data_IF_043621170273
#
_entry.id   IF_043621170273
#
_cell.length_a   1.000
_cell.length_b   1.000
_cell.length_c   1.000
_cell.angle_alpha   90.00
_cell.angle_beta   90.00
_cell.angle_gamma   90.00
#
_symmetry.space_group_name_H-M   'P 1'
#
loop_
_entity.id
_entity.type
_entity.pdbx_description
1 polymer ?
#
# COMPACT_ATOMS: atom_id res chain seq x y z
N UNK A 1 -8.94 19.90 -4.11
CA UNK A 1 -10.19 20.48 -5.46
C UNK A 1 -11.37 20.14 -5.04
N UNK A 2 -12.26 21.16 -5.73
CA UNK A 2 -13.52 20.55 -5.64
C UNK A 2 -14.12 19.49 -6.42
N UNK A 3 -14.74 18.22 -5.63
CA UNK A 3 -14.96 16.90 -5.99
C UNK A 3 -15.99 17.23 -6.86
N UNK A 4 -16.65 18.34 -7.29
CA UNK A 4 -18.34 17.77 -8.15
C UNK A 4 -17.48 18.64 -9.19
N UNK A 5 -16.96 20.16 -9.25
CA UNK A 5 -16.81 21.13 -10.46
C UNK A 5 -15.24 20.94 -10.62
N UNK A 6 -14.49 20.54 -9.52
CA UNK A 6 -13.06 20.41 -10.11
C UNK A 6 -12.30 22.00 -10.21
N UNK A 7 -12.95 22.95 -9.10
CA UNK A 7 -12.43 24.26 -8.79
C UNK A 7 -11.75 23.82 -7.92
N UNK A 8 -10.58 24.67 -8.14
CA UNK A 8 -9.27 24.43 -6.73
C UNK A 8 -9.48 25.49 -5.63
N UNK A 9 -9.58 24.74 -4.13
CA UNK A 9 -9.94 25.25 -2.86
C UNK A 9 -8.34 25.77 -2.89
N UNK A 10 -7.62 25.20 -2.52
CA UNK A 10 -6.53 25.65 -2.14
C UNK A 10 -5.60 24.53 -2.86
N UNK A 11 -4.30 25.32 -2.13
CA UNK A 11 -2.41 24.85 -2.96
C UNK A 11 -2.08 25.03 -1.85
N UNK A 12 -0.76 24.41 -1.57
CA UNK A 12 0.37 24.41 -0.67
C UNK A 12 1.72 24.18 -0.94
N UNK A 13 2.63 24.45 -0.94
CA UNK A 13 3.82 24.16 -0.96
C UNK A 13 4.66 23.22 -0.69
N UNK A 14 4.76 22.05 -1.69
CA UNK A 14 5.55 20.51 -0.72
C UNK A 14 7.31 20.93 0.54
N UNK A 15 7.20 20.17 1.03
CA UNK A 15 8.96 20.54 2.00
C UNK A 15 9.82 20.19 0.95
N UNK A 16 9.67 19.14 0.00
CA UNK A 16 11.09 18.59 -1.12
C UNK A 16 11.00 19.13 -1.95
N UNK A 17 11.68 20.59 -2.73
CA UNK A 17 12.28 20.81 -4.37
C UNK A 17 12.39 19.74 -4.92
N UNK A 18 12.03 19.58 -6.04
CA UNK A 18 12.51 18.11 -7.26
C UNK A 18 11.14 17.09 -7.65
N UNK A 19 11.27 16.09 -7.98
CA UNK A 19 10.68 15.45 -8.01
C UNK A 19 9.41 15.13 -7.03
N UNK A 20 8.15 15.10 -7.15
CA UNK A 20 7.13 15.54 -6.49
C UNK A 20 7.32 13.63 -6.12
N UNK A 21 6.40 13.27 -4.57
CA UNK A 21 5.97 12.39 -3.99
C UNK A 21 5.44 11.33 -4.56
N UNK A 22 5.69 10.06 -4.61
CA UNK A 22 4.82 8.76 -5.10
C UNK A 22 3.65 8.16 -3.82
N UNK A 23 4.48 8.89 -2.44
CA UNK A 23 3.23 8.89 -1.45
C UNK A 23 1.86 9.01 -1.76
N UNK A 24 0.87 8.27 -1.43
CA UNK A 24 -0.59 8.57 -1.12
C UNK A 24 -0.97 9.42 0.08
N UNK A 25 -1.70 10.59 -0.26
CA UNK A 25 -2.51 11.03 0.78
C UNK A 25 -3.25 10.48 1.53
N UNK A 26 -3.20 10.64 3.00
CA UNK A 26 -4.17 9.95 4.45
C UNK A 26 -4.93 11.39 4.94
N UNK A 27 -5.88 11.18 4.58
CA UNK A 27 -7.15 12.09 5.22
C UNK A 27 -7.38 11.65 6.71
N UNK A 28 -7.68 12.39 7.83
CA UNK A 28 -8.25 12.07 8.92
C UNK A 28 -8.44 13.30 9.36
N UNK A 29 -9.47 13.44 11.00
CA UNK A 29 -9.58 14.54 11.24
C UNK A 29 -9.27 15.96 11.07
N UNK A 30 -10.02 16.31 9.92
CA UNK A 30 -9.83 17.69 9.07
C UNK A 30 -8.69 18.19 8.92
N UNK A 31 -7.47 17.03 8.65
CA UNK A 31 -6.09 17.33 8.23
C UNK A 31 -5.69 15.72 7.34
N UNK A 32 -4.71 16.81 6.57
CA UNK A 32 -4.34 16.07 5.03
C UNK A 32 -2.63 15.94 5.70
N UNK A 33 -2.69 14.64 5.94
CA UNK A 33 -1.31 14.04 5.75
C UNK A 33 -0.70 13.36 4.77
N UNK A 34 0.48 13.77 4.39
CA UNK A 34 1.67 13.39 2.95
C UNK A 34 3.25 13.50 3.60
N UNK A 35 3.37 12.47 2.80
CA UNK A 35 4.96 12.40 2.87
C UNK A 35 5.58 12.65 1.88
N UNK A 36 6.47 13.99 1.83
CA UNK A 36 6.87 14.42 0.41
C UNK A 36 8.39 14.93 1.27
N UNK A 37 9.04 13.97 1.03
CA UNK A 37 10.29 14.20 1.76
C UNK A 37 10.49 14.14 3.32
N UNK A 38 9.83 15.31 3.92
CA UNK A 38 9.67 14.71 5.11
C UNK A 38 7.52 14.25 5.30
N UNK A 39 7.24 13.60 6.79
CA UNK A 39 5.75 13.42 6.94
C UNK A 39 4.97 15.10 7.22
N UNK A 40 4.25 15.93 6.58
CA UNK A 40 3.44 17.08 7.14
C UNK A 40 2.17 16.83 7.11
N UNK A 41 1.51 17.60 7.78
CA UNK A 41 0.21 17.87 8.00
C UNK A 41 -0.44 19.36 7.47
N UNK A 42 -1.35 19.30 7.04
CA UNK A 42 -2.08 20.60 6.38
C UNK A 42 -3.32 20.67 6.91
N UNK A 43 -3.89 21.71 7.59
CA UNK A 43 -5.56 21.84 7.33
C UNK A 43 -5.98 21.53 5.79
N UNK A 44 -7.26 20.40 5.52
CA UNK A 44 -7.87 19.97 5.07
C UNK A 44 -8.93 21.36 4.29
N UNK A 45 -9.24 22.08 4.78
CA UNK A 45 -9.72 23.18 4.04
C UNK A 45 -9.22 24.51 4.08
N UNK A 46 -8.30 24.51 4.35
CA UNK A 46 -7.70 25.65 3.84
C UNK A 46 -5.99 25.34 3.42
N UNK A 47 -5.38 24.26 3.64
CA UNK A 47 -4.44 24.14 2.99
C UNK A 47 -2.74 24.36 3.80
N UNK A 48 -3.30 25.19 5.06
CA UNK A 48 -2.39 25.74 5.56
C UNK A 48 -1.64 24.62 6.11
N UNK A 49 -0.01 24.77 6.43
CA UNK A 49 0.65 23.63 7.54
C UNK A 49 0.22 23.73 8.76
N UNK A 50 -0.15 22.49 9.48
CA UNK A 50 -0.02 22.65 11.37
C UNK A 50 0.88 22.29 11.75
N UNK A 51 1.73 20.99 10.99
CA UNK A 51 3.28 20.75 11.43
C UNK A 51 3.86 19.62 10.55
N UNK A 52 5.34 19.43 10.64
CA UNK A 52 6.19 18.86 9.92
C UNK A 52 7.17 18.08 10.90
N UNK A 53 7.49 16.58 10.62
CA UNK A 53 7.77 15.56 11.45
C UNK A 53 9.34 15.63 10.30
N UNK A 54 10.26 15.36 11.19
CA UNK A 54 11.80 15.37 10.80
C UNK A 54 12.39 14.04 10.62
N UNK A 55 11.57 13.12 11.41
CA UNK A 55 12.30 11.83 11.35
C UNK A 55 11.63 11.29 10.67
N UNK A 56 10.37 11.12 10.09
CA UNK A 56 10.02 10.76 8.87
C UNK A 56 10.48 11.14 7.41
N UNK A 57 11.66 10.59 6.68
CA UNK A 57 12.34 11.19 5.75
C UNK A 57 12.31 9.87 4.45
N UNK A 58 11.02 10.06 3.94
CA UNK A 58 10.55 9.45 2.41
C UNK A 58 9.80 9.79 1.04
N UNK A 59 9.69 9.22 0.39
CA UNK A 59 8.23 9.96 -0.84
C UNK A 59 7.75 8.93 -1.07
N UNK A 60 8.00 7.52 -0.92
CA UNK A 60 7.80 6.41 -1.83
C UNK A 60 6.57 5.83 -1.32
N UNK A 61 6.37 5.66 0.26
CA UNK A 61 5.31 4.98 0.82
C UNK A 61 4.14 5.76 1.26
N UNK A 62 3.30 5.58 1.35
CA UNK A 62 1.81 6.08 1.91
C UNK A 62 2.22 5.72 3.49
N UNK A 63 1.72 7.26 3.97
CA UNK A 63 1.36 7.22 5.49
C UNK A 63 -0.13 6.40 5.99
N UNK A 64 -0.09 5.54 6.79
CA UNK A 64 -1.99 5.23 7.19
C UNK A 64 -1.95 5.28 8.66
N UNK A 65 -3.49 5.53 9.03
CA UNK A 65 -3.48 5.48 10.35
C UNK A 65 -3.59 4.38 11.28
N UNK A 66 -3.29 3.77 12.38
CA UNK A 66 -3.43 2.66 12.62
C UNK A 66 -3.85 3.43 14.73
N UNK A 67 -4.96 2.60 15.30
CA UNK A 67 -5.98 2.67 15.88
C UNK A 67 -5.83 1.33 17.11
N UNK A 68 -5.28 1.77 17.87
CA UNK A 68 -5.99 1.05 19.57
C UNK A 68 -6.51 0.99 20.46
N UNK A 69 -7.17 0.83 21.47
CA UNK A 69 -7.59 0.79 22.70
C UNK A 69 -6.52 1.83 23.31
N UNK A 70 -5.48 2.38 23.39
CA UNK A 70 -4.33 3.16 23.67
C UNK A 70 -4.58 4.45 23.16
N UNK A 71 -5.15 4.91 21.54
CA UNK A 71 -5.38 5.90 20.93
C UNK A 71 -5.10 5.72 19.47
N UNK A 72 -4.44 6.95 18.90
CA UNK A 72 -4.28 6.45 17.29
C UNK A 72 -2.80 7.38 16.94
N UNK A 73 -2.44 6.53 15.76
CA UNK A 73 -1.04 7.01 15.51
C UNK A 73 -0.83 6.98 13.86
N UNK A 74 -0.24 7.68 13.40
CA UNK A 74 0.16 7.52 12.05
C UNK A 74 1.43 6.79 11.59
N UNK A 75 1.29 5.67 11.02
CA UNK A 75 2.47 4.66 10.64
C UNK A 75 2.59 5.28 9.41
N UNK A 76 4.38 5.58 9.78
CA UNK A 76 4.84 5.44 8.13
C UNK A 76 6.07 4.63 8.08
N UNK A 77 6.60 4.57 6.82
CA UNK A 77 8.22 3.86 6.19
C UNK A 77 8.62 5.25 6.00
N UNK A 78 9.92 4.70 6.71
CA UNK A 78 10.62 5.77 6.11
C UNK A 78 12.09 4.80 5.98
N UNK A 79 13.07 5.19 5.31
CA UNK A 79 14.03 3.87 4.62
C UNK A 79 14.33 2.90 5.48
N UNK A 80 14.89 3.50 6.45
CA UNK A 80 15.46 2.45 7.23
C UNK A 80 14.72 2.23 9.16
N UNK A 81 13.46 3.01 8.75
CA UNK A 81 12.48 2.44 10.25
C UNK A 81 11.44 2.74 9.91
N UNK A 82 10.29 1.81 10.57
CA UNK A 82 9.01 2.41 10.67
C UNK A 82 8.56 3.23 11.67
N UNK A 83 8.02 4.17 11.76
CA UNK A 83 7.73 5.23 12.88
C UNK A 83 6.15 5.48 12.89
N UNK A 84 5.74 5.95 14.51
CA UNK A 84 4.38 6.20 14.95
C UNK A 84 4.84 7.20 14.89
N UNK A 85 3.97 8.69 14.71
CA UNK A 85 3.53 9.68 14.81
C UNK A 85 2.07 10.08 15.44
N UNK A 86 2.36 11.23 16.44
CA UNK A 86 1.06 11.43 16.62
C UNK A 86 0.02 12.47 16.03
N UNK A 87 -0.78 12.31 15.50
CA UNK A 87 -1.33 12.80 14.39
C UNK A 87 -2.22 14.30 14.71
N UNK A 88 -2.01 14.68 16.09
CA UNK A 88 -2.34 16.21 16.50
C UNK A 88 -1.21 16.89 16.75
N UNK A 89 0.14 16.56 17.06
CA UNK A 89 0.79 17.61 17.15
C UNK A 89 2.11 17.03 16.38
N UNK A 90 2.25 16.12 15.27
CA UNK A 90 3.58 15.64 14.63
C UNK A 90 4.84 14.98 15.60
N UNK A 91 4.47 14.91 16.87
CA UNK A 91 5.73 14.33 17.51
C UNK A 91 5.96 12.75 17.12
N UNK A 92 7.25 12.23 17.20
CA UNK A 92 7.66 10.52 17.06
C UNK A 92 7.53 10.25 18.39
N UNK A 93 6.34 8.94 18.44
CA UNK A 93 5.89 8.79 19.38
C UNK A 93 6.93 7.13 19.90
N UNK A 94 7.27 6.43 18.32
CA UNK A 94 8.09 5.48 18.11
C UNK A 94 8.91 5.52 17.46
N UNK A 95 10.26 4.72 16.91
CA UNK A 95 11.03 4.75 15.95
C UNK A 95 11.74 2.93 16.26
N UNK A 96 11.27 2.06 15.18
CA UNK A 96 11.69 0.87 15.15
C UNK A 96 12.64 1.03 14.15
N UNK A 97 13.59 -0.39 13.81
CA UNK A 97 14.46 -0.50 12.37
C UNK A 97 13.77 -1.30 11.58
N UNK A 98 13.71 -1.42 10.77
CA UNK A 98 13.28 -1.61 9.48
C UNK A 98 13.03 -0.38 8.31
N UNK A 99 12.04 -0.81 7.85
CA UNK A 99 11.68 0.96 6.63
C UNK A 99 11.92 0.06 5.20
N UNK A 100 11.42 0.82 4.33
CA UNK A 100 11.38 0.53 2.73
C UNK A 100 10.38 1.27 2.15
N UNK A 101 10.09 1.26 0.75
CA UNK A 101 9.69 1.72 -0.19
C UNK A 101 8.43 1.22 -0.51
N UNK A 102 8.12 0.20 0.49
CA UNK A 102 6.20 -0.68 0.43
C UNK A 102 5.55 0.36 1.26
N UNK A 103 4.52 0.70 0.98
CA UNK A 103 3.18 0.81 1.70
C UNK A 103 2.89 -0.41 2.80
N UNK A 104 2.69 -0.35 3.97
CA UNK A 104 2.51 -1.15 4.92
C UNK A 104 1.36 -1.78 4.64
N UNK A 105 0.26 -2.68 5.18
CA UNK A 105 -1.06 -3.23 5.24
C UNK A 105 -1.10 -3.34 6.94
N UNK A 106 -2.50 -2.83 7.73
CA UNK A 106 -2.50 -2.88 8.69
C UNK A 106 -3.83 -3.86 8.97
N UNK A 107 -3.93 -4.43 10.30
CA UNK A 107 -4.99 -5.44 10.29
C UNK A 107 -5.51 -5.76 11.57
N UNK A 108 -6.21 -4.88 12.56
CA UNK A 108 -5.72 -4.46 14.23
C UNK A 108 -4.39 -4.18 14.71
N UNK A 109 -3.68 -5.02 15.17
CA UNK A 109 -2.35 -4.81 15.94
C UNK A 109 -1.55 -5.53 15.39
N UNK A 110 -1.49 -6.06 13.70
CA UNK A 110 -0.91 -6.88 12.95
C UNK A 110 -0.76 -5.34 11.67
N UNK A 111 0.76 -5.34 11.40
CA UNK A 111 1.27 -4.44 10.11
C UNK A 111 1.93 -5.80 9.84
N UNK A 112 1.81 -5.68 8.50
CA UNK A 112 2.28 -6.43 7.38
C UNK A 112 3.45 -5.46 6.05
N UNK A 113 4.60 -5.74 5.81
CA UNK A 113 5.31 -5.15 5.28
C UNK A 113 6.40 -5.65 4.30
N UNK A 114 6.59 -5.79 3.31
CA UNK A 114 7.41 -6.30 2.06
C UNK A 114 8.82 -5.25 1.77
N UNK A 115 9.86 -5.62 2.06
CA UNK A 115 11.07 -5.09 2.51
C UNK A 115 12.20 -5.32 1.28
N UNK A 116 12.71 -4.95 1.32
CA UNK A 116 14.13 -5.29 -0.22
C UNK A 116 15.60 -5.91 0.68
N UNK A 117 15.43 -5.64 2.10
CA UNK A 117 16.36 -6.76 2.74
C UNK A 117 16.40 -7.51 2.31
N UNK A 118 17.43 -8.55 2.25
CA UNK A 118 16.90 -9.80 1.82
C UNK A 118 16.86 -11.02 3.39
N UNK A 119 17.48 -10.68 4.24
CA UNK A 119 17.15 -11.18 5.51
C UNK A 119 15.82 -11.16 6.10
N UNK A 120 15.00 -10.21 5.58
CA UNK A 120 13.34 -10.14 5.87
C UNK A 120 12.38 -10.17 5.07
N UNK A 121 12.52 -9.98 3.72
CA UNK A 121 11.81 -10.27 2.81
C UNK A 121 10.26 -9.64 3.17
N UNK A 122 9.63 -10.53 3.38
CA UNK A 122 7.88 -10.18 3.52
C UNK A 122 8.13 -10.38 5.21
N UNK A 123 8.06 -9.13 5.67
CA UNK A 123 7.40 -9.47 7.41
C UNK A 123 6.16 -9.19 7.90
N UNK A 124 5.71 -9.86 8.94
CA UNK A 124 4.55 -9.01 9.62
C UNK A 124 5.21 -8.65 11.34
N UNK A 125 4.56 -7.68 12.15
CA UNK A 125 4.87 -6.60 13.57
C UNK A 125 3.83 -6.70 13.97
N UNK A 126 3.88 -6.85 15.26
CA UNK A 126 3.03 -6.64 16.00
C UNK A 126 3.17 -5.20 16.56
N UNK A 127 1.89 -4.00 16.41
CA UNK A 127 1.83 -3.17 16.63
C UNK A 127 1.18 -2.69 18.12
N UNK A 128 1.93 -2.06 19.09
CA UNK A 128 1.69 -1.39 20.25
C UNK A 128 2.19 0.14 20.42
N UNK A 129 1.63 1.28 21.26
CA UNK A 129 2.04 1.83 21.80
C UNK A 129 3.71 2.28 22.41
N UNK A 130 4.47 1.17 22.83
CA UNK A 130 5.71 1.37 22.42
C UNK A 130 6.35 1.34 21.08
N UNK A 131 5.64 0.41 20.47
CA UNK A 131 6.77 -0.03 19.32
C UNK A 131 5.72 -0.99 18.32
N UNK A 132 6.78 -1.25 17.14
CA UNK A 132 6.75 -2.58 16.84
C UNK A 132 7.60 -3.56 16.42
N UNK A 133 6.84 -5.10 17.06
CA UNK A 133 7.63 -5.98 17.23
C UNK A 133 7.75 -7.31 16.10
N UNK A 134 9.07 -7.75 15.83
CA UNK A 134 9.00 -8.36 14.82
C UNK A 134 8.21 -9.94 15.18
N UNK A 135 6.95 -10.21 14.87
CA UNK A 135 6.46 -11.58 14.99
C UNK A 135 6.91 -12.96 13.88
N UNK A 136 6.94 -12.39 12.77
CA UNK A 136 7.60 -13.70 11.74
C UNK A 136 8.08 -12.96 10.54
N UNK A 137 9.10 -13.30 9.89
CA UNK A 137 9.62 -13.01 8.43
C UNK A 137 9.98 -14.11 7.33
N UNK A 138 9.96 -14.10 6.11
CA UNK A 138 10.14 -14.90 4.86
C UNK A 138 11.42 -13.79 4.40
N UNK A 139 12.10 -14.32 4.63
CA UNK A 139 13.21 -13.80 3.92
C UNK A 139 13.36 -14.04 2.09
N UNK A 140 13.60 -13.12 1.34
CA UNK A 140 13.50 -12.97 0.06
C UNK A 140 14.53 -12.41 -0.70
N UNK A 141 15.14 -12.64 -1.68
CA UNK A 141 15.95 -12.06 -2.19
C UNK A 141 15.32 -11.49 -3.72
N UNK A 142 15.25 -10.38 -3.49
CA UNK A 142 14.09 -9.87 -4.18
C UNK A 142 14.69 -7.86 -5.25
N UNK A 143 14.73 -8.57 -6.54
CA UNK A 143 15.50 -6.83 -7.01
C UNK A 143 14.53 -5.58 -6.67
N UNK A 144 13.23 -5.55 -6.46
CA UNK A 144 12.09 -4.67 -6.43
C UNK A 144 10.86 -4.94 -5.05
N UNK A 145 11.24 -4.14 -4.45
CA UNK A 145 10.15 -4.62 -2.69
C UNK A 145 9.57 -3.44 -2.57
N UNK A 146 8.88 -2.79 -3.57
CA UNK A 146 8.13 -1.52 -3.65
C UNK A 146 6.15 -2.09 -3.45
N UNK A 147 5.73 -3.45 -3.81
CA UNK A 147 4.49 -4.03 -4.08
C UNK A 147 4.35 -3.89 -2.90
N UNK A 148 2.62 -2.86 -2.32
CA UNK A 148 2.28 -3.21 -0.98
C UNK A 148 1.66 -4.87 -0.63
N UNK A 149 1.78 -5.48 0.26
CA UNK A 149 0.90 -6.60 0.51
C UNK A 149 -0.65 -6.37 1.25
N UNK A 150 -1.14 -7.55 0.91
CA UNK A 150 -2.49 -7.51 1.12
C UNK A 150 -3.32 -8.21 2.65
N UNK A 151 -3.96 -8.04 3.25
CA UNK A 151 -4.29 -9.09 4.16
C UNK A 151 -5.77 -9.44 4.37
N UNK A 152 -6.33 -10.90 4.21
CA UNK A 152 -7.70 -11.16 3.94
C UNK A 152 -8.11 -12.67 4.47
N UNK A 153 -9.27 -12.90 5.26
CA UNK A 153 -9.28 -14.05 5.90
C UNK A 153 -8.24 -14.60 6.39
N UNK A 154 -7.84 -13.52 7.63
CA UNK A 154 -6.36 -14.33 8.70
C UNK A 154 -5.47 -14.44 7.86
N UNK A 155 -4.87 -14.19 6.12
CA UNK A 155 -3.72 -14.44 5.50
C UNK A 155 -3.25 -12.65 4.58
N UNK A 156 -2.04 -13.41 4.68
CA UNK A 156 -0.97 -12.69 3.72
C UNK A 156 -0.85 -12.80 2.33
N UNK A 157 -1.59 -11.96 1.14
CA UNK A 157 -0.99 -11.82 0.07
C UNK A 157 0.22 -10.81 -0.48
N UNK A 158 1.13 -11.37 -0.69
CA UNK A 158 2.33 -11.12 -1.41
C UNK A 158 2.19 -11.11 -2.99
N UNK A 159 1.46 -9.84 -3.86
CA UNK A 159 1.39 -10.11 -5.51
C UNK A 159 2.40 -8.97 -5.96
N UNK A 160 3.61 -9.40 -6.46
CA UNK A 160 5.24 -8.50 -6.66
C UNK A 160 5.68 -9.06 -6.44
N UNK A 161 7.18 -8.11 -7.59
CA UNK A 161 8.31 -8.83 -7.87
C UNK A 161 8.10 -9.96 -8.60
N UNK A 162 9.27 -11.00 -8.22
CA UNK A 162 8.89 -12.33 -9.13
C UNK A 162 8.20 -13.40 -8.53
N UNK A 163 7.44 -13.28 -7.18
CA UNK A 163 7.19 -14.27 -6.59
C UNK A 163 5.15 -13.79 -6.05
N UNK A 164 4.29 -14.74 -6.17
CA UNK A 164 3.02 -14.68 -5.55
C UNK A 164 3.60 -15.49 -4.29
N UNK A 165 2.98 -14.60 -3.26
CA UNK A 165 2.91 -15.57 -1.95
C UNK A 165 1.72 -15.51 -0.75
N UNK A 166 0.61 -16.49 -0.39
CA UNK A 166 0.40 -16.97 0.58
C UNK A 166 0.79 -17.23 1.28
N UNK A 167 0.88 -16.49 2.91
CA UNK A 167 1.12 -16.85 4.01
C UNK A 167 0.02 -16.58 5.24
N UNK A 168 0.19 -17.88 6.29
CA UNK A 168 -1.24 -17.12 7.35
C UNK A 168 -0.15 -16.24 8.17
N UNK A 169 -1.44 -15.01 8.77
CA UNK A 169 -0.75 -13.78 9.34
C UNK A 169 -0.47 -14.03 10.55
N UNK A 170 -0.82 -15.10 11.29
CA UNK A 170 -0.25 -15.40 12.32
C UNK A 170 1.11 -15.85 13.07
N UNK A 171 1.34 -16.40 12.23
CA UNK A 171 2.46 -17.20 12.44
C UNK A 171 3.51 -17.70 10.86
N UNK A 172 3.28 -16.71 9.82
CA UNK A 172 4.12 -16.49 8.59
C UNK A 172 4.34 -17.72 8.11
N UNK A 173 3.35 -18.89 8.12
CA UNK A 173 3.59 -20.44 7.92
C UNK A 173 3.14 -20.08 6.11
N UNK A 174 4.04 -20.49 5.72
CA UNK A 174 3.96 -20.44 3.94
C UNK A 174 2.70 -21.55 3.21
N UNK A 175 1.49 -20.99 2.92
CA UNK A 175 0.29 -21.68 2.14
C UNK A 175 0.78 -21.96 0.77
N UNK A 176 1.37 -21.12 0.13
CA UNK A 176 1.25 -21.37 -1.21
C UNK A 176 2.45 -20.08 -1.78
N UNK A 177 3.53 -20.49 -2.70
CA UNK A 177 4.34 -19.91 -2.95
C UNK A 177 4.55 -20.52 -4.93
N UNK A 178 4.19 -19.11 -5.64
CA UNK A 178 4.38 -19.04 -7.20
C UNK A 178 5.26 -18.25 -7.28
N UNK A 179 5.85 -18.46 -8.49
CA UNK A 179 7.15 -17.78 -9.13
C UNK A 179 6.34 -16.99 -10.48
N UNK A 180 6.45 -15.65 -10.72
CA UNK A 180 5.57 -15.28 -11.55
C UNK A 180 6.37 -13.81 -11.96
N UNK A 181 6.23 -12.80 -13.06
CA UNK A 181 6.87 -11.82 -13.86
C UNK A 181 5.63 -11.00 -13.75
N UNK A 182 5.69 -10.90 -12.19
CA UNK A 182 4.95 -9.84 -11.70
C UNK A 182 6.01 -8.11 -11.49
N UNK A 183 5.00 -6.99 -11.62
CA UNK A 183 5.59 -5.69 -11.25
C UNK A 183 5.64 -5.12 -10.07
N UNK A 184 6.18 -3.89 -9.50
CA UNK A 184 5.71 -2.93 -8.66
C UNK A 184 4.12 -2.95 -8.41
N UNK A 185 3.05 -3.29 -7.88
CA UNK A 185 1.89 -4.27 -7.96
C UNK A 185 1.67 -3.54 -6.58
N UNK A 186 0.38 -2.75 -6.80
CA UNK A 186 -0.46 -2.53 -5.61
C UNK A 186 -1.96 -3.31 -6.04
N UNK A 187 -1.85 -4.67 -5.59
CA UNK A 187 -3.07 -5.51 -5.93
C UNK A 187 -4.30 -4.85 -5.21
N UNK A 188 -5.44 -5.07 -6.00
CA UNK A 188 -6.83 -5.45 -4.60
C UNK A 188 -7.21 -6.40 -4.76
N UNK A 189 -8.14 -6.25 -3.71
CA UNK A 189 -8.91 -7.42 -3.13
C UNK A 189 -10.38 -7.13 -3.21
N UNK A 190 -11.28 -8.22 -4.19
CA UNK A 190 -12.81 -7.62 -3.33
C UNK A 190 -13.36 -9.01 -4.29
N UNK A 191 -14.36 -9.36 -2.91
CA UNK A 191 -14.91 -10.35 -3.00
C UNK A 191 -14.04 -11.96 -3.34
N UNK A 192 -13.49 -11.99 -2.18
CA UNK A 192 -12.11 -12.93 -2.51
C UNK A 192 -11.80 -13.14 -3.42
N UNK A 193 -11.57 -12.16 -4.17
CA UNK A 193 -10.55 -12.23 -5.65
C UNK A 193 -9.58 -11.45 -5.53
N UNK A 194 -8.42 -11.22 -5.70
CA UNK A 194 -7.28 -10.06 -6.07
C UNK A 194 -6.90 -10.20 -7.32
N UNK A 195 -6.87 -8.95 -7.66
CA UNK A 195 -6.96 -8.21 -9.05
C UNK A 195 -5.34 -7.73 -9.04
N UNK A 196 -4.54 -8.19 -9.93
CA UNK A 196 -3.09 -7.39 -10.42
C UNK A 196 -2.41 -7.21 -11.50
N UNK A 197 -1.67 -6.21 -11.56
CA UNK A 197 -0.84 -6.21 -12.98
C UNK A 197 0.25 -6.72 -12.85
N UNK A 198 0.57 -7.90 -13.57
CA UNK A 198 1.70 -8.27 -14.41
C UNK A 198 2.74 -7.52 -15.37
N UNK A 199 4.11 -7.84 -15.65
CA UNK A 199 4.50 -7.88 -16.73
C UNK A 199 4.60 -6.35 -17.42
N UNK A 200 5.13 -5.59 -16.14
CA UNK A 200 4.86 -3.73 -16.35
C UNK A 200 3.75 -3.15 -16.90
N UNK A 201 2.69 -4.17 -16.42
CA UNK A 201 0.82 -3.36 -17.02
C UNK A 201 0.63 -4.23 -17.87
N UNK A 202 1.38 -4.89 -18.90
CA UNK A 202 0.97 -5.55 -20.18
C UNK A 202 -0.65 -6.88 -19.66
N UNK A 203 -0.54 -7.37 -18.32
CA UNK A 203 -1.76 -8.44 -18.21
C UNK A 203 -1.77 -7.66 -16.81
N UNK A 204 -3.13 -8.13 -17.16
CA UNK A 204 -3.97 -8.12 -16.18
C UNK A 204 -4.87 -9.61 -15.42
N UNK A 205 -4.19 -9.92 -14.13
CA UNK A 205 -4.67 -11.07 -13.36
C UNK A 205 -5.51 -11.36 -12.46
N UNK A 206 -6.49 -12.36 -12.52
CA UNK A 206 -7.28 -11.99 -11.12
C UNK A 206 -7.02 -13.57 -10.78
N UNK A 207 -6.76 -13.59 -9.78
CA UNK A 207 -6.50 -14.83 -8.68
C UNK A 207 -7.37 -14.96 -7.62
N UNK A 208 -7.57 -16.11 -7.46
CA UNK A 208 -8.50 -16.23 -6.10
C UNK A 208 -7.74 -16.61 -4.90
N UNK A 209 -8.83 -16.33 -3.76
CA UNK A 209 -7.73 -16.14 -2.22
C UNK A 209 -8.07 -17.54 -1.68
N UNK A 210 -7.93 -18.66 -2.18
CA UNK A 210 -8.10 -20.45 -1.62
C UNK A 210 -6.78 -20.07 -0.79
N UNK A 211 -6.22 -20.44 -0.05
CA UNK A 211 -4.98 -20.85 1.13
C UNK A 211 -4.40 -22.32 0.43
N UNK A 212 -5.33 -23.22 -0.23
CA UNK A 212 -4.51 -24.55 -0.83
C UNK A 212 -3.81 -24.58 -1.56
N UNK A 213 -3.52 -23.53 -2.57
CA UNK A 213 -3.01 -23.50 -3.67
C UNK A 213 -3.14 -22.02 -4.45
N UNK A 214 -2.03 -21.57 -5.51
CA UNK A 214 -2.12 -20.42 -6.26
C UNK A 214 -3.47 -20.90 -7.21
N UNK A 215 -4.56 -20.12 -7.22
CA UNK A 215 -5.59 -20.27 -8.18
C UNK A 215 -5.69 -19.10 -9.34
N UNK A 216 -5.18 -18.68 -9.96
CA UNK A 216 -5.18 -18.00 -11.12
C UNK A 216 -6.82 -18.32 -12.07
N UNK A 217 -7.83 -17.13 -11.59
CA UNK A 217 -9.79 -17.39 -12.22
C UNK A 217 -9.13 -16.88 -13.39
N UNK A 218 -8.99 -15.32 -13.81
CA UNK A 218 -8.74 -15.01 -15.45
C UNK A 218 -7.57 -14.11 -15.58
N UNK A 219 -7.29 -14.23 -16.87
CA UNK A 219 -6.20 -13.05 -17.39
C UNK A 219 -6.82 -12.79 -18.75
N UNK A 220 -6.09 -10.94 -18.64
CA UNK A 220 -6.53 -10.08 -19.74
C UNK A 220 -5.45 -9.69 -20.08
N UNK A 221 -5.03 -9.36 -21.48
CA UNK A 221 -3.80 -8.61 -21.90
C UNK A 221 -4.71 -7.39 -22.12
N UNK A 222 -3.85 -6.32 -21.42
CA UNK A 222 -4.18 -4.78 -21.60
C UNK A 222 -2.46 -4.21 -22.02
N UNK A 223 -2.91 -3.05 -21.83
CA UNK A 223 -1.94 -2.02 -22.20
C UNK A 223 -1.59 -0.92 -20.98
N UNK A 224 -1.91 -1.21 -20.11
CA UNK A 224 -1.69 -0.47 -18.86
C UNK A 224 -0.40 0.45 -18.37
N UNK A 225 -0.31 1.48 -17.95
CA UNK A 225 0.85 2.32 -17.65
C UNK A 225 1.37 1.14 -17.22
N UNK A 226 2.95 1.98 -16.72
CA UNK A 226 3.92 1.42 -15.98
C UNK A 226 3.76 1.24 -14.10
N UNK A 227 3.60 0.54 -13.26
CA UNK A 227 3.08 0.51 -12.22
C UNK A 227 1.62 1.34 -11.51
N UNK A 228 0.34 1.60 -12.39
CA UNK A 228 -0.60 1.89 -12.16
C UNK A 228 -1.67 1.18 -10.73
N UNK A 229 -2.26 1.16 -10.44
CA UNK A 229 -2.97 0.81 -9.26
C UNK A 229 -4.56 0.57 -9.44
N UNK A 230 -5.33 -0.38 -9.66
CA UNK A 230 -6.41 -0.89 -9.90
C UNK A 230 -7.59 0.17 -8.96
N UNK A 231 -8.65 0.47 -9.26
CA UNK A 231 -9.56 1.19 -8.18
C UNK A 231 -10.93 0.22 -8.77
N UNK A 232 -11.49 -0.29 -7.97
CA UNK A 232 -13.04 -0.71 -8.04
C UNK A 232 -14.27 0.09 -7.26
N UNK A 233 -14.79 0.68 -8.49
CA UNK A 233 -15.87 1.27 -7.84
C UNK A 233 -17.74 0.54 -8.45
N UNK A 234 -18.16 0.25 -7.46
CA UNK A 234 -19.91 -0.17 -8.01
C UNK A 234 -19.77 -1.68 -9.07
N UNK A 235 -18.55 -2.57 -8.78
CA UNK A 235 -18.28 -3.44 -9.30
C UNK A 235 -17.69 -2.99 -10.61
N UNK A 236 -17.15 -2.27 -10.56
CA UNK A 236 -16.13 -0.96 -12.62
C UNK A 236 -14.73 -1.44 -11.52
N UNK A 237 -13.78 -2.24 -12.52
CA UNK A 237 -12.65 -1.68 -12.64
C UNK A 237 -12.12 -0.36 -13.21
N UNK A 238 -11.47 0.74 -12.97
CA UNK A 238 -10.85 1.52 -13.32
C UNK A 238 -9.59 1.09 -13.54
N UNK A 239 -9.26 1.14 -14.67
CA UNK A 239 -7.46 1.24 -15.13
C UNK A 239 -6.65 2.39 -16.02
N UNK A 240 -5.71 3.26 -14.79
CA UNK A 240 -5.15 4.01 -15.82
C UNK A 240 -4.61 3.42 -16.92
N UNK A 241 -4.25 3.96 -18.15
CA UNK A 241 -3.82 3.59 -19.43
C UNK A 241 -2.69 4.95 -19.70
N UNK A 242 -1.46 4.56 -20.51
CA UNK A 242 -1.12 5.50 -21.30
C UNK A 242 -1.24 7.18 -21.58
N UNK A 243 -2.77 7.17 -22.65
CA UNK A 243 -3.37 7.64 -22.79
C UNK A 243 -5.20 8.08 -22.46
N UNK A 244 -5.84 7.57 -21.81
CA UNK A 244 -7.08 7.03 -21.06
C UNK A 244 -6.64 6.39 -20.06
N UNK A 245 -8.10 6.23 -19.65
CA UNK A 245 -8.80 5.66 -18.23
C UNK A 245 -9.94 4.41 -19.26
N UNK A 246 -9.55 3.24 -18.92
CA UNK A 246 -10.05 2.15 -18.97
C UNK A 246 -11.49 1.77 -18.19
N UNK A 247 -12.58 1.34 -18.64
CA UNK A 247 -13.02 0.57 -17.72
C UNK A 247 -13.76 -0.76 -17.81
N UNK A 248 -13.83 -1.51 -17.02
CA UNK A 248 -14.17 -3.29 -17.27
C UNK A 248 -15.27 -3.53 -16.24
N UNK A 249 -16.36 -4.09 -16.80
CA UNK A 249 -17.42 -4.28 -15.49
C UNK A 249 -17.04 -5.37 -15.41
N UNK A 250 -17.16 -6.14 -13.91
CA UNK A 250 -16.43 -6.76 -13.45
C UNK A 250 -17.83 -7.79 -13.08
N UNK A 251 -19.12 -7.21 -13.45
CA UNK A 251 -20.26 -7.81 -13.19
C UNK A 251 -20.98 -8.61 -14.50
N UNK A 252 -20.64 -8.26 -15.66
CA UNK A 252 -20.76 -8.67 -17.02
C UNK A 252 -20.81 -10.25 -16.51
N UNK A 253 -21.72 -11.07 -17.48
CA UNK A 253 -21.34 -12.47 -17.55
C UNK A 253 -20.62 -12.89 -18.45
N UNK A 254 -19.84 -13.79 -18.24
CA UNK A 254 -18.65 -14.74 -19.05
C UNK A 254 -19.18 -13.90 -21.06
N UNK A 255 -18.36 -13.10 -21.84
CA UNK A 255 -18.56 -13.55 -23.17
C UNK A 255 -19.30 -12.28 -23.24
N UNK A 256 -19.75 -11.33 -23.26
CA UNK A 256 -20.76 -9.58 -23.27
C UNK A 256 -19.29 -8.80 -23.54
N UNK A 257 -18.75 -8.63 -24.93
CA UNK A 257 -17.74 -7.70 -24.74
C UNK A 257 -18.36 -6.25 -24.65
#
# INVERSE_FOLDING_TARGET
MDAVNGRRIWSAPLPKRGHGPASSILFHNEKVFLIAGNLVAYNAKTGRQIWINNDVRNSNSSPLIWSDQDGKWIICSERKAYVAVNPNTGDTVWKVAGGGDSTPVISGNWMVVYSKEKKVGLAAYRLSKEGAEIAWKIPMSERRAQSSPLIYGGHVYLIGGDWHICADLATGKLQWRESRQSTISSPIIADGKIIALEKKGSDLVMIDTDIKAHRELGKSRIKAMWCPSPVIVEGKLYLRMKDNISCYDLRAEPGVQ
#
